data_IF_896690974131
#
_entry.id   IF_896690974131
#
_cell.length_a   1.000
_cell.length_b   1.000
_cell.length_c   1.000
_cell.angle_alpha   90.00
_cell.angle_beta   90.00
_cell.angle_gamma   90.00
#
_symmetry.space_group_name_H-M   'P 1'
#
loop_
_entity.id
_entity.type
_entity.pdbx_description
1 polymer ?
#
# COMPACT_ATOMS: atom_id res chain seq x y z
N UNK A 1 15.96 8.12 -18.47
CA UNK A 1 16.60 7.55 -17.20
C UNK A 1 16.11 7.69 -15.90
N UNK A 2 16.05 9.27 -15.95
CA UNK A 2 15.94 9.86 -14.49
C UNK A 2 14.47 10.11 -14.44
N UNK A 3 13.63 10.34 -15.00
CA UNK A 3 12.38 10.53 -15.14
C UNK A 3 11.62 9.18 -14.89
N UNK A 4 12.15 8.00 -15.20
CA UNK A 4 11.22 6.83 -15.10
C UNK A 4 11.40 6.22 -13.82
N UNK A 5 12.46 6.90 -13.37
CA UNK A 5 12.91 6.01 -12.18
C UNK A 5 12.33 6.94 -10.89
N UNK A 6 12.09 7.94 -11.12
CA UNK A 6 11.38 9.60 -10.34
C UNK A 6 10.26 8.74 -10.05
N UNK A 7 9.20 8.44 -11.66
CA UNK A 7 8.30 8.17 -11.78
C UNK A 7 7.65 6.31 -10.88
N UNK A 8 8.46 5.60 -11.11
CA UNK A 8 8.15 4.37 -10.15
C UNK A 8 8.61 4.56 -8.79
N UNK A 9 9.37 5.20 -8.49
CA UNK A 9 9.85 5.03 -6.93
C UNK A 9 8.44 6.28 -6.29
N UNK A 10 7.76 7.22 -6.86
CA UNK A 10 6.78 8.13 -6.24
C UNK A 10 5.60 7.16 -6.54
N UNK A 11 5.52 6.18 -7.46
CA UNK A 11 3.97 4.98 -7.60
C UNK A 11 3.97 4.46 -6.62
N UNK A 12 5.52 3.49 -6.66
CA UNK A 12 5.47 2.50 -5.30
C UNK A 12 5.47 3.44 -4.11
N UNK A 13 5.84 4.42 -3.70
CA UNK A 13 5.98 4.90 -2.42
C UNK A 13 3.91 5.16 -2.26
N UNK A 14 3.13 5.62 -3.31
CA UNK A 14 1.65 5.67 -3.24
C UNK A 14 1.05 4.39 -2.82
N UNK A 15 1.71 3.62 -3.67
CA UNK A 15 1.17 1.74 -3.54
C UNK A 15 1.71 1.35 -1.55
N UNK A 16 2.85 1.71 -1.56
CA UNK A 16 2.94 1.30 -0.09
C UNK A 16 2.05 2.17 1.00
N UNK A 17 2.13 3.78 0.59
CA UNK A 17 1.09 4.01 1.77
C UNK A 17 -0.34 3.74 1.39
N UNK A 18 -0.98 3.38 0.35
CA UNK A 18 -2.28 2.96 -0.06
C UNK A 18 -2.08 1.53 1.12
N UNK A 19 -1.36 0.64 0.67
CA UNK A 19 -1.16 -0.46 0.95
C UNK A 19 -1.30 -0.37 2.72
N UNK A 20 -0.67 0.20 3.44
CA UNK A 20 -0.34 0.63 5.14
C UNK A 20 -2.10 0.87 5.41
N UNK A 21 -2.43 1.81 4.54
CA UNK A 21 -3.94 2.57 4.83
C UNK A 21 -4.73 1.41 5.03
N UNK A 22 -4.91 0.89 4.09
CA UNK A 22 -5.48 -0.70 3.86
C UNK A 22 -5.49 -1.58 5.08
N UNK A 23 -4.11 -2.02 5.57
CA UNK A 23 -4.11 -2.37 6.86
C UNK A 23 -4.61 -1.61 8.13
N UNK A 24 -4.08 -0.66 8.15
CA UNK A 24 -4.60 0.31 9.48
C UNK A 24 -6.34 0.16 9.10
N UNK A 25 -7.29 0.09 7.94
CA UNK A 25 -8.38 -0.06 7.89
C UNK A 25 -8.82 -1.52 8.69
N UNK A 26 -8.74 -2.45 7.60
CA UNK A 26 -8.40 -3.65 8.05
C UNK A 26 -8.35 -4.16 10.08
N UNK A 27 -7.03 -3.19 10.52
CA UNK A 27 -7.18 -3.41 11.63
C UNK A 27 -7.86 -2.88 12.99
N UNK A 28 -8.94 -2.19 12.19
CA UNK A 28 -9.90 -1.56 13.04
C UNK A 28 -9.25 0.04 13.86
N UNK A 29 -7.80 0.14 13.51
CA UNK A 29 -7.43 1.35 14.37
C UNK A 29 -7.64 2.60 13.45
N UNK A 30 -8.00 2.64 12.19
CA UNK A 30 -8.56 3.67 11.22
C UNK A 30 -9.37 3.25 10.88
N UNK A 31 -10.69 3.50 11.50
CA UNK A 31 -11.95 3.84 10.73
C UNK A 31 -12.76 4.74 10.38
N UNK A 32 -12.62 4.67 8.93
CA UNK A 32 -12.53 6.12 8.07
C UNK A 32 -12.25 5.64 6.29
N UNK A 33 -13.52 5.20 5.82
CA UNK A 33 -14.87 5.82 6.39
C UNK A 33 -15.96 4.80 7.50
N UNK A 34 -16.73 4.97 8.04
CA UNK A 34 -17.06 4.41 9.35
C UNK A 34 -17.99 3.24 8.39
N UNK A 35 -18.96 3.83 7.09
CA UNK A 35 -19.39 2.82 6.47
C UNK A 35 -18.67 1.86 5.62
N UNK A 36 -17.36 1.59 5.88
CA UNK A 36 -16.64 0.72 5.01
C UNK A 36 -16.85 -0.73 4.82
N UNK A 37 -17.03 -1.56 4.28
CA UNK A 37 -17.06 -2.99 4.54
C UNK A 37 -15.39 -3.51 4.92
N UNK A 38 -14.62 -2.68 4.69
CA UNK A 38 -13.01 -2.68 4.94
C UNK A 38 -13.16 -2.48 6.48
N UNK A 39 -13.38 -2.01 6.72
CA UNK A 39 -13.38 -1.60 8.60
C UNK A 39 -13.01 -2.88 9.82
N UNK A 40 -12.15 -3.26 10.52
CA UNK A 40 -12.68 -4.62 11.46
C UNK A 40 -12.09 -5.70 10.94
N UNK A 41 -11.97 -5.81 9.53
CA UNK A 41 -11.70 -7.46 8.62
C UNK A 41 -10.54 -8.02 8.84
N UNK A 42 -9.87 -8.56 9.48
CA UNK A 42 -8.47 -8.85 9.13
C UNK A 42 -8.41 -10.13 7.83
N UNK A 43 -9.43 -10.08 7.06
CA UNK A 43 -9.02 -10.57 5.38
C UNK A 43 -8.24 -9.07 5.00
N UNK A 44 -9.11 -8.08 4.62
CA UNK A 44 -8.62 -6.70 3.95
C UNK A 44 -7.09 -6.10 4.41
N UNK A 45 -7.22 -6.72 6.20
CA UNK A 45 -5.51 -6.26 6.44
C UNK A 45 -4.53 -7.07 5.98
N UNK A 46 -4.72 -8.32 5.66
CA UNK A 46 -3.83 -9.42 4.84
C UNK A 46 -3.77 -8.74 3.60
N UNK A 47 -4.95 -8.21 2.77
CA UNK A 47 -4.94 -7.72 1.31
C UNK A 47 -4.30 -6.45 1.28
N UNK A 48 -4.17 -5.92 2.42
CA UNK A 48 -3.35 -4.65 2.51
C UNK A 48 -2.13 -4.93 2.19
N UNK A 49 -1.82 -5.89 3.95
CA UNK A 49 -0.42 -6.14 3.69
C UNK A 49 0.42 -6.45 2.88
N UNK A 50 -0.04 -7.64 1.70
CA UNK A 50 0.06 -7.86 0.53
C UNK A 50 0.35 -6.69 -0.70
N UNK A 51 -0.54 -5.84 -0.57
CA UNK A 51 -0.39 -4.68 -1.35
C UNK A 51 0.67 -3.56 -1.48
N UNK A 52 0.87 -3.46 -0.05
CA UNK A 52 1.95 -2.47 0.44
C UNK A 52 3.67 -3.78 0.08
N UNK A 53 3.37 -4.42 0.33
CA UNK A 53 4.65 -6.24 -0.39
C UNK A 53 4.93 -5.93 -1.87
N UNK A 54 3.55 -5.67 -2.32
CA UNK A 54 4.16 -5.39 -3.82
C UNK A 54 4.05 -4.31 -4.43
N UNK A 55 3.79 -3.20 -3.51
CA UNK A 55 4.22 -1.55 -4.03
C UNK A 55 6.02 -1.29 -3.51
N UNK A 56 6.52 -2.34 -2.60
CA UNK A 56 7.87 -2.17 -2.16
C UNK A 56 8.68 -3.17 -3.23
N UNK A 57 8.16 -4.40 -3.72
CA UNK A 57 9.10 -4.64 -4.90
C UNK A 57 9.56 -3.88 -5.95
N UNK A 58 8.12 -3.76 -6.31
CA UNK A 58 8.51 -2.23 -7.35
C UNK A 58 9.49 -1.31 -7.44
N UNK A 59 9.48 -0.72 -6.11
CA UNK A 59 10.66 0.44 -5.53
C UNK A 59 11.56 -0.22 -6.02
N UNK A 60 11.90 -1.26 -5.15
CA UNK A 60 13.45 -1.60 -5.11
C UNK A 60 13.71 -2.77 -6.22
N UNK A 61 12.76 -2.94 -7.21
CA UNK A 61 12.93 -3.27 -8.40
C UNK A 61 13.34 -1.86 -9.32
N UNK A 62 12.69 -0.74 -9.27
CA UNK A 62 12.61 0.62 -9.67
C UNK A 62 14.38 1.15 -9.35
N UNK A 63 14.87 0.77 -7.79
CA UNK A 63 16.16 0.95 -7.28
C UNK A 63 17.33 0.20 -8.05
N UNK A 64 16.98 -1.29 -8.65
CA UNK A 64 18.26 -1.98 -9.14
C UNK A 64 18.06 -1.81 -10.33
N UNK A 65 17.49 -1.60 -11.25
CA UNK A 65 17.08 -1.39 -12.38
C UNK A 65 18.06 0.35 -12.62
#
# INVERSE_FOLDING_TARGET
MMFVRILATTLGLLMMAAGIFVVLQGTGVLRWPADSVMVADRAWAVRGAVFAMVGGIVVWLARRC
#
